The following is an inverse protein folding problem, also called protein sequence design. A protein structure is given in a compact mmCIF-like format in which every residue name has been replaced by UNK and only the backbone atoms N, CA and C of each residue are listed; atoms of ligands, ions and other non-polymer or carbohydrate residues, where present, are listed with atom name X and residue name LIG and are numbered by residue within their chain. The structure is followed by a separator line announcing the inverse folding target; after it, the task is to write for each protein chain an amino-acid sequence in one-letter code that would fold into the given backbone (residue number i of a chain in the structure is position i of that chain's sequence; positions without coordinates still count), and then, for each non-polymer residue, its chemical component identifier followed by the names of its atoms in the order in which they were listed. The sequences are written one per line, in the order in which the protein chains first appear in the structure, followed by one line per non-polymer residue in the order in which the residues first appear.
data_IF_049462720272
#
_entry.id   IF_049462720272
#
_cell.length_a   1.000
_cell.length_b   1.000
_cell.length_c   1.000
_cell.angle_alpha   90.00
_cell.angle_beta   90.00
_cell.angle_gamma   90.00
#
_symmetry.space_group_name_H-M   'P 1'
#
loop_
_entity.id
_entity.type
_entity.pdbx_description
1 polymer ?
#
# COMPACT_ATOMS: atom_id res chain seq x y z
N UNK A 1 -12.06 14.21 4.91
CA UNK A 1 -12.88 13.00 5.04
C UNK A 1 -11.45 11.86 5.09
N UNK A 2 -11.73 10.76 5.80
CA UNK A 2 -11.13 9.70 5.56
C UNK A 2 -11.13 8.97 3.97
N UNK A 3 -10.29 8.21 3.09
CA UNK A 3 -10.58 7.50 2.28
C UNK A 3 -10.59 6.61 2.75
N UNK A 4 -11.56 5.39 1.63
CA UNK A 4 -11.83 3.96 1.93
C UNK A 4 -11.04 3.40 0.69
N UNK A 5 -10.27 2.42 1.00
CA UNK A 5 -9.81 1.53 -0.14
C UNK A 5 -10.17 0.05 0.08
N UNK A 6 -10.71 -0.46 -0.45
CA UNK A 6 -11.23 -2.28 -0.38
C UNK A 6 -9.96 -3.04 -0.45
N UNK A 7 -9.76 -3.80 0.36
CA UNK A 7 -8.75 -5.01 -0.08
C UNK A 7 -9.33 -6.01 -0.85
N UNK A 8 -8.94 -5.71 -1.74
CA UNK A 8 -10.13 -6.94 -2.80
C UNK A 8 -9.10 -7.24 -4.05
N UNK A 9 -9.24 -8.38 -4.61
CA UNK A 9 -9.10 -8.85 -5.60
C UNK A 9 -10.05 -9.51 -6.80
N UNK A 10 -10.86 -9.84 -6.25
CA UNK A 10 -12.02 -10.47 -6.82
C UNK A 10 -12.61 -9.34 -7.87
N UNK A 11 -13.07 -9.83 -9.58
CA UNK A 11 -13.21 -8.97 -10.29
C UNK A 11 -14.44 -8.41 -10.65
N UNK A 12 -15.34 -9.03 -9.55
CA UNK A 12 -16.85 -8.96 -9.39
C UNK A 12 -17.09 -7.91 -8.33
N UNK A 13 -16.76 -8.19 -7.31
CA UNK A 13 -16.78 -7.50 -5.90
C UNK A 13 -15.62 -6.00 -6.61
N UNK A 14 -14.63 -6.14 -7.41
CA UNK A 14 -14.43 -5.14 -7.55
C UNK A 14 -15.03 -3.73 -8.58
N UNK A 15 -16.10 -4.67 -9.55
CA UNK A 15 -16.83 -4.02 -10.39
C UNK A 15 -18.16 -3.08 -9.27
N UNK A 16 -18.13 -4.35 -8.42
CA UNK A 16 -19.41 -3.34 -7.91
C UNK A 16 -19.26 -2.47 -6.96
N UNK A 17 -17.64 -2.52 -5.83
CA UNK A 17 -17.34 -1.50 -5.16
C UNK A 17 -17.05 -0.45 -5.85
N UNK A 18 -16.00 -0.35 -7.17
CA UNK A 18 -16.26 0.61 -7.90
C UNK A 18 -17.05 1.89 -8.36
N UNK A 19 -18.54 1.41 -8.12
CA UNK A 19 -19.26 2.04 -8.27
C UNK A 19 -20.17 3.49 -7.27
N UNK A 20 -19.46 2.41 -5.67
CA UNK A 20 -19.54 3.26 -4.98
C UNK A 20 -18.71 4.62 -4.49
N UNK A 21 -19.28 5.58 -4.36
CA UNK A 21 -18.47 7.04 -4.10
C UNK A 21 -17.90 7.12 -2.80
N UNK A 22 -17.85 6.55 -1.69
CA UNK A 22 -17.16 5.81 -0.63
C UNK A 22 -16.24 5.60 -0.87
N UNK A 23 -15.49 4.30 -1.90
CA UNK A 23 -14.57 3.92 -2.20
C UNK A 23 -13.74 4.57 -3.36
N UNK A 24 -12.75 5.06 -2.61
CA UNK A 24 -11.41 5.62 -3.09
C UNK A 24 -10.29 4.99 -3.67
N UNK A 25 -10.61 3.81 -3.48
CA UNK A 25 -9.42 2.81 -4.40
C UNK A 25 -9.46 1.30 -4.18
N UNK A 26 -8.03 0.64 -4.24
CA UNK A 26 -8.29 -0.30 -4.04
C UNK A 26 -6.39 -0.94 -3.17
N UNK A 27 -6.62 -2.01 -2.71
CA UNK A 27 -5.30 -2.31 -2.54
C UNK A 27 -5.40 -4.19 -2.72
N UNK A 28 -4.54 -4.03 -3.12
CA UNK A 28 -4.25 -6.10 -3.52
C UNK A 28 -3.38 -6.83 -2.64
N UNK A 29 -2.85 -8.01 -2.82
CA UNK A 29 -1.95 -8.55 -2.77
C UNK A 29 -1.89 -9.88 -3.13
N UNK A 30 -0.34 -10.59 -3.67
CA UNK A 30 -0.61 -11.94 -4.21
C UNK A 30 -1.06 -12.96 -3.65
N UNK A 31 -1.77 -12.77 -1.94
CA UNK A 31 -2.74 -13.88 -1.77
C UNK A 31 -3.64 -13.62 -2.14
N UNK A 32 -4.27 -12.47 -2.27
CA UNK A 32 -5.64 -12.24 -2.57
C UNK A 32 -5.92 -12.18 -4.32
N UNK A 33 -5.34 -12.24 -5.17
CA UNK A 33 -4.89 -12.73 -6.31
C UNK A 33 -5.05 -13.97 -7.11
N UNK A 34 -4.36 -14.87 -6.40
CA UNK A 34 -4.28 -15.90 -5.96
C UNK A 34 -5.45 -16.92 -6.00
N UNK A 35 -6.37 -16.29 -4.95
CA UNK A 35 -7.73 -16.89 -4.08
C UNK A 35 -8.85 -16.19 -5.58
N UNK A 36 -8.62 -15.24 -6.25
CA UNK A 36 -9.86 -14.79 -6.88
C UNK A 36 -9.70 -15.54 -8.43
N UNK A 37 -8.77 -16.59 -8.20
CA UNK A 37 -8.36 -17.46 -9.47
C UNK A 37 -7.59 -17.05 -10.46
N UNK A 38 -6.51 -16.22 -10.52
CA UNK A 38 -5.70 -15.96 -10.94
C UNK A 38 -4.48 -16.84 -11.52
N UNK A 39 -4.51 -17.42 -13.02
CA UNK A 39 -3.61 -18.42 -13.25
C UNK A 39 -2.24 -17.17 -14.15
N UNK A 40 -2.59 -16.70 -14.13
CA UNK A 40 -1.23 -15.32 -14.26
C UNK A 40 -1.56 -14.33 -13.97
N UNK A 41 -0.68 -13.70 -13.21
CA UNK A 41 -0.73 -12.07 -12.19
C UNK A 41 -0.65 -11.36 -12.88
N UNK A 42 0.15 -10.80 -13.91
CA UNK A 42 0.14 -9.99 -15.11
C UNK A 42 -0.99 -9.53 -15.66
N UNK A 43 -1.92 -10.97 -16.54
CA UNK A 43 -3.39 -10.08 -17.39
C UNK A 43 -4.70 -10.88 -16.18
N UNK A 44 -4.06 -10.98 -14.43
CA UNK A 44 -5.60 -10.47 -13.98
C UNK A 44 -5.47 -9.46 -13.77
N UNK A 45 -4.10 -8.93 -13.44
CA UNK A 45 -4.33 -7.09 -12.61
C UNK A 45 -4.12 -6.40 -14.12
N UNK A 46 -3.84 -6.40 -14.88
CA UNK A 46 -4.18 -5.94 -15.94
C UNK A 46 -6.27 -6.22 -16.90
N UNK A 47 -6.49 -7.19 -16.14
CA UNK A 47 -7.96 -7.46 -16.51
C UNK A 47 -8.33 -6.50 -14.97
N UNK A 48 -7.99 -6.18 -13.89
CA UNK A 48 -8.69 -5.27 -13.07
C UNK A 48 -8.93 -4.44 -13.74
N UNK A 49 -7.28 -3.15 -14.13
CA UNK A 49 -7.00 -2.25 -14.56
C UNK A 49 -8.00 -1.64 -15.92
N UNK A 50 -9.00 -2.87 -16.53
CA UNK A 50 -9.92 -2.40 -17.74
C UNK A 50 -11.40 -1.94 -17.16
N UNK A 51 -11.62 -2.37 -15.52
CA UNK A 51 -12.56 -2.30 -14.71
C UNK A 51 -12.62 -0.80 -13.98
N UNK A 52 -11.31 -0.42 -13.47
CA UNK A 52 -11.53 1.04 -12.20
C UNK A 52 -10.07 1.93 -13.11
N UNK A 53 -10.18 2.90 -13.11
CA UNK A 53 -9.24 3.77 -12.90
C UNK A 53 -9.31 4.53 -11.80
N UNK A 54 -9.90 3.82 -10.51
CA UNK A 54 -9.14 4.81 -8.99
C UNK A 54 -8.07 3.83 -8.68
N UNK A 55 -6.96 4.70 -7.80
CA UNK A 55 -5.89 4.11 -7.77
C UNK A 55 -6.24 2.44 -7.00
N UNK A 56 -5.04 1.84 -7.22
CA UNK A 56 -4.87 0.79 -7.03
C UNK A 56 -3.65 0.07 -6.78
N UNK A 57 -3.16 -1.02 -5.58
CA UNK A 57 -2.12 -1.51 -5.50
C UNK A 57 -1.95 -2.90 -5.81
N UNK A 58 -0.45 -2.72 -6.23
CA UNK A 58 0.09 -4.55 -7.00
C UNK A 58 1.15 -4.62 -6.48
N UNK A 59 1.21 -5.87 -5.86
CA UNK A 59 2.61 -6.15 -4.93
C UNK A 59 3.84 -6.71 -6.09
N UNK A 60 5.06 -6.67 -5.83
CA UNK A 60 6.03 -7.03 -6.09
C UNK A 60 6.08 -8.56 -4.91
N UNK A 61 6.94 -9.41 -5.37
CA UNK A 61 6.64 -10.76 -4.82
C UNK A 61 8.16 -11.30 -4.68
N UNK A 62 9.65 -10.74 -5.35
CA UNK A 62 10.33 -10.87 -5.01
C UNK A 62 11.23 -10.51 -3.58
N UNK A 63 12.09 -11.03 -3.32
CA UNK A 63 12.67 -10.25 -1.87
C UNK A 63 14.14 -9.84 -1.86
N UNK A 64 15.00 -10.27 -3.12
CA UNK A 64 16.04 -9.61 -3.46
C UNK A 64 15.93 -7.77 -4.49
N UNK A 65 17.14 -7.12 -3.95
CA UNK A 65 16.60 -5.58 -4.65
C UNK A 65 16.38 -5.81 -6.64
N UNK A 66 17.32 -5.97 -6.75
CA UNK A 66 17.45 -6.12 -8.14
C UNK A 66 15.90 -7.03 -8.80
N UNK A 67 15.88 -7.65 -8.29
CA UNK A 67 14.40 -8.31 -8.92
C UNK A 67 13.26 -7.58 -8.45
N UNK A 68 12.98 -7.14 -7.06
CA UNK A 68 11.85 -6.11 -7.21
C UNK A 68 11.61 -4.83 -7.64
N UNK A 69 13.12 -4.37 -8.12
CA UNK A 69 13.68 -3.28 -8.69
C UNK A 69 12.44 -3.34 -10.22
N UNK A 70 12.98 -5.00 -10.94
CA UNK A 70 12.47 -5.49 -12.34
C UNK A 70 11.22 -5.44 -12.14
N UNK A 71 10.51 -6.20 -10.98
CA UNK A 71 8.96 -6.43 -11.45
C UNK A 71 8.09 -4.65 -10.86
N UNK A 72 8.79 -3.95 -10.09
CA UNK A 72 8.01 -2.53 -9.99
C UNK A 72 8.13 -1.83 -11.60
N UNK A 73 8.59 -2.07 -11.61
CA UNK A 73 9.07 -1.32 -13.13
C UNK A 73 7.97 -1.92 -13.94
N UNK A 74 8.01 -3.03 -14.19
CA UNK A 74 7.16 -3.74 -15.32
C UNK A 74 5.59 -3.59 -14.76
N UNK A 75 5.54 -3.59 -13.44
CA UNK A 75 4.02 -3.51 -12.80
C UNK A 75 3.25 -2.24 -13.08
N UNK A 76 4.39 -1.23 -13.02
CA UNK A 76 4.12 0.45 -12.99
C UNK A 76 3.58 0.77 -14.48
N UNK A 77 4.21 -0.09 -16.00
CA UNK A 77 3.91 0.13 -16.97
C UNK A 77 2.33 -0.71 -17.49
N UNK A 78 1.74 -1.37 -16.69
CA UNK A 78 0.57 -1.56 -16.63
C UNK A 78 -0.50 -0.28 -16.91
N UNK A 79 -0.58 0.56 -15.97
CA UNK A 79 -1.78 1.79 -15.73
C UNK A 79 -0.75 2.76 -14.86
N UNK A 80 -1.35 4.04 -15.21
CA UNK A 80 -1.32 5.07 -14.75
C UNK A 80 -1.39 5.29 -13.26
N UNK A 81 -2.84 5.17 -13.08
CA UNK A 81 -3.42 4.96 -11.47
C UNK A 81 -2.88 3.64 -10.49
N UNK A 82 -1.81 2.81 -10.86
CA UNK A 82 -1.00 2.08 -9.99
C UNK A 82 -0.05 3.02 -9.06
N UNK A 83 -0.51 2.30 -7.69
CA UNK A 83 0.91 2.53 -6.72
C UNK A 83 1.82 0.97 -6.60
N UNK A 84 2.79 0.92 -6.67
CA UNK A 84 3.22 -0.14 -6.70
C UNK A 84 3.57 -0.83 -5.24
N UNK A 85 2.99 -2.10 -5.22
CA UNK A 85 3.30 -2.50 -3.15
C UNK A 85 4.62 -3.22 -3.17
N UNK A 86 5.15 -2.48 -2.21
CA UNK A 86 6.81 -3.04 -1.96
C UNK A 86 7.03 -2.96 -0.06
N UNK A 87 7.07 -3.93 0.53
CA UNK A 87 7.89 -4.69 1.36
C UNK A 87 8.46 -3.41 2.14
N UNK A 88 7.99 -3.22 3.53
CA UNK A 88 9.11 -1.61 3.99
C UNK A 88 10.47 -2.54 4.05
N UNK A 89 10.67 -4.51 4.60
CA UNK A 89 11.93 -5.11 4.54
C UNK A 89 11.70 -5.99 3.65
N UNK A 90 12.58 -6.53 3.32
CA UNK A 90 12.38 -8.27 2.70
C UNK A 90 12.35 -9.51 3.86
N UNK A 91 12.20 -10.57 3.46
CA UNK A 91 12.22 -11.85 4.32
C UNK A 91 13.19 -12.01 5.26
N UNK A 92 14.28 -11.46 5.42
CA UNK A 92 15.03 -11.53 6.12
C UNK A 92 14.97 -9.97 7.18
N UNK A 93 14.28 -9.55 7.22
CA UNK A 93 14.03 -8.14 8.29
C UNK A 93 14.91 -7.07 7.83
N UNK A 94 15.69 -7.16 6.36
CA UNK A 94 16.44 -5.94 6.11
C UNK A 94 15.91 -5.13 5.49
N UNK A 95 16.14 -3.93 6.16
CA UNK A 95 15.05 -2.25 5.18
C UNK A 95 15.58 -2.01 4.15
N UNK A 96 14.67 -1.92 3.20
CA UNK A 96 14.61 -1.99 1.43
C UNK A 96 14.52 -0.58 1.46
N UNK A 97 15.35 0.13 2.14
CA UNK A 97 15.30 1.98 1.90
C UNK A 97 16.07 1.87 0.44
N UNK A 98 17.04 1.27 -0.03
CA UNK A 98 17.74 1.33 -1.26
C UNK A 98 16.65 1.00 -2.64
N UNK A 99 16.23 0.04 -2.23
CA UNK A 99 14.39 -0.20 -3.66
C UNK A 99 13.78 1.09 -3.60
N UNK A 100 13.54 1.22 -2.01
CA UNK A 100 12.66 2.68 -2.59
C UNK A 100 13.06 3.90 -2.53
N UNK A 101 14.30 4.32 -2.62
CA UNK A 101 14.88 5.32 -2.80
C UNK A 101 14.78 5.17 -4.79
N UNK A 102 14.97 4.38 -5.08
CA UNK A 102 15.31 4.11 -6.51
C UNK A 102 14.15 4.11 -7.25
N UNK A 103 12.77 3.35 -6.75
CA UNK A 103 11.52 3.09 -7.39
C UNK A 103 11.07 4.54 -7.49
N UNK A 104 11.32 5.38 -6.12
CA UNK A 104 10.42 7.14 -6.06
C UNK A 104 11.57 7.68 -7.05
N UNK A 105 12.94 7.88 -7.21
CA UNK A 105 13.19 8.25 -8.21
C UNK A 105 13.17 8.71 -9.64
N UNK A 106 12.47 7.25 -9.59
CA UNK A 106 11.76 7.04 -11.13
C UNK A 106 10.62 7.27 -11.17
N UNK A 107 10.01 8.47 -10.15
CA UNK A 107 8.63 8.41 -10.54
C UNK A 107 7.59 7.66 -10.51
N UNK A 108 7.98 6.60 -9.54
CA UNK A 108 7.02 5.37 -9.57
C UNK A 108 6.23 5.95 -8.19
N UNK A 109 5.05 5.71 -8.44
CA UNK A 109 4.36 5.62 -7.27
C UNK A 109 4.33 4.57 -6.49
N UNK A 110 4.21 4.23 -5.24
CA UNK A 110 4.81 3.20 -4.63
C UNK A 110 3.46 2.95 -2.63
N UNK A 111 3.54 2.14 -2.75
CA UNK A 111 2.43 1.70 -1.70
C UNK A 111 3.60 0.64 -0.60
N UNK A 112 4.17 1.32 0.26
CA UNK A 112 4.87 0.93 1.10
C UNK A 112 4.69 -0.17 2.25
N UNK A 113 4.31 -1.41 2.47
CA UNK A 113 3.58 -1.76 2.96
C UNK A 113 4.31 -2.80 4.17
N UNK A 114 3.56 -3.62 5.02
CA UNK A 114 4.40 -4.27 6.37
C UNK A 114 4.72 -3.36 7.02
N UNK A 115 4.19 -1.65 7.40
CA UNK A 115 5.22 -1.37 8.38
C UNK A 115 4.33 -1.37 9.92
N UNK A 116 4.98 -1.28 10.70
CA UNK A 116 4.62 -1.13 12.15
C UNK A 116 4.89 0.20 12.91
N UNK A 117 5.80 0.57 12.40
CA UNK A 117 6.68 1.29 13.50
C UNK A 117 6.65 3.13 12.98
N UNK A 118 6.78 4.05 13.90
CA UNK A 118 6.98 5.71 13.30
C UNK A 118 8.03 5.39 12.77
N UNK A 119 9.36 4.39 13.75
CA UNK A 119 10.56 5.03 13.29
C UNK A 119 10.84 4.26 11.45
N UNK A 120 10.14 3.09 11.42
CA UNK A 120 9.91 2.44 9.80
C UNK A 120 9.86 3.72 9.07
N UNK A 121 8.49 4.16 9.29
CA UNK A 121 8.17 5.86 8.49
C UNK A 121 8.83 6.40 8.49
N UNK A 122 9.26 6.76 9.54
CA UNK A 122 10.66 8.18 9.71
C UNK A 122 11.61 7.96 8.10
N UNK A 123 12.21 6.30 8.41
CA UNK A 123 13.13 5.62 7.52
C UNK A 123 13.12 5.98 6.02
N UNK A 124 11.41 5.06 6.07
CA UNK A 124 10.70 5.92 4.29
C UNK A 124 11.02 7.12 4.01
N UNK A 125 10.32 8.21 4.99
CA UNK A 125 9.72 9.53 4.67
C UNK A 125 11.75 10.06 3.93
N UNK A 126 13.12 9.43 4.72
CA UNK A 126 14.35 9.80 4.34
C UNK A 126 14.80 9.65 2.81
N UNK A 127 13.81 8.41 2.22
CA UNK A 127 14.29 7.58 1.18
C UNK A 127 13.11 8.20 0.09
N UNK A 128 12.42 9.13 0.19
CA UNK A 128 11.39 9.33 -0.35
C UNK A 128 11.82 10.90 -0.75
N UNK A 129 11.63 11.23 -2.38
CA UNK A 129 11.04 12.96 -3.01
C UNK A 129 10.09 13.05 -2.12
N UNK A 130 9.63 14.57 -2.11
CA UNK A 130 8.59 15.28 -2.11
C UNK A 130 7.68 15.43 -3.31
N UNK A 131 7.34 14.71 -4.37
CA UNK A 131 7.22 15.28 -5.42
C UNK A 131 6.09 13.86 -6.04
N UNK A 132 6.43 12.40 -6.15
CA UNK A 132 6.27 11.24 -6.52
C UNK A 132 5.03 10.61 -5.32
N UNK A 133 3.69 10.70 -5.42
CA UNK A 133 2.41 10.09 -4.48
C UNK A 133 3.05 8.70 -3.65
N UNK A 134 3.18 8.70 -2.78
CA UNK A 134 3.55 7.44 -1.71
C UNK A 134 2.53 7.09 -0.71
N UNK A 135 2.16 5.85 -0.62
CA UNK A 135 1.24 5.75 0.37
C UNK A 135 2.38 4.67 1.99
N UNK A 136 2.23 4.92 2.53
CA UNK A 136 2.43 3.92 4.00
C UNK A 136 1.43 3.27 4.45
N UNK A 137 1.52 1.99 4.34
CA UNK A 137 0.23 1.05 4.79
C UNK A 137 1.10 0.30 6.21
N UNK A 138 -0.01 0.99 7.10
CA UNK A 138 0.77 0.33 8.75
C UNK A 138 -0.65 -0.51 8.63
N UNK A 139 0.10 -1.79 9.59
CA UNK A 139 -0.27 -2.88 9.36
C UNK A 139 -1.26 -2.93 11.22
N UNK A 140 -1.98 -2.02 11.61
CA UNK A 140 -2.86 -2.00 12.51
C UNK A 140 -3.54 -3.29 13.22
N UNK A 141 -3.56 -4.17 12.69
CA UNK A 141 -4.88 -5.45 12.92
C UNK A 141 -3.10 -5.82 13.07
N UNK A 142 -2.29 -6.59 12.12
CA UNK A 142 -1.28 -7.40 12.88
C UNK A 142 -0.89 -7.04 14.11
N UNK A 143 -0.64 -5.65 14.63
CA UNK A 143 0.15 -5.26 16.04
C UNK A 143 -1.10 -5.60 17.00
N UNK A 144 -2.16 -5.19 16.69
CA UNK A 144 -3.23 -5.52 18.05
C UNK A 144 -3.69 -7.49 18.23
N UNK A 145 -3.22 -7.68 16.95
CA UNK A 145 -3.12 -9.97 16.93
C UNK A 145 -2.41 -9.85 17.91
N UNK A 146 -1.13 -9.04 17.75
CA UNK A 146 -0.25 -9.32 19.17
C UNK A 146 0.09 -8.74 20.43
N UNK A 147 -1.18 -8.31 21.14
CA UNK A 147 -1.73 -7.51 22.43
C UNK A 147 -0.86 -5.52 21.93
N UNK A 148 -0.49 -5.49 21.24
CA UNK A 148 0.18 -4.15 20.90
C UNK A 148 -1.05 -2.84 20.30
N UNK A 149 -1.18 -1.84 20.87
CA UNK A 149 -2.17 -0.82 20.60
C UNK A 149 -1.47 -0.56 19.63
N UNK A 150 -2.20 0.18 18.45
CA UNK A 150 -1.37 0.68 17.07
C UNK A 150 -1.52 2.11 16.90
N UNK A 151 -2.62 2.89 17.56
CA UNK A 151 -2.47 4.35 17.69
C UNK A 151 -1.35 5.12 18.04
N UNK A 152 -0.86 4.67 19.01
CA UNK A 152 0.84 5.44 19.30
C UNK A 152 1.34 5.35 17.78
N UNK A 153 1.29 4.17 17.19
CA UNK A 153 2.30 4.26 16.01
C UNK A 153 1.71 5.10 15.02
N UNK A 154 0.62 5.03 14.83
CA UNK A 154 -0.56 5.55 13.96
C UNK A 154 0.02 7.72 14.18
N UNK A 155 -0.45 7.49 15.22
CA UNK A 155 -0.60 9.50 16.03
C UNK A 155 0.72 9.59 15.70
N UNK A 156 2.19 9.12 15.71
CA UNK A 156 3.18 9.43 15.37
C UNK A 156 4.16 9.82 13.93
N UNK A 157 3.37 8.28 13.61
CA UNK A 157 3.49 8.39 12.03
C UNK A 157 2.60 9.90 11.00
N UNK A 158 1.62 10.06 11.29
CA UNK A 158 1.01 11.14 10.70
C UNK A 158 1.89 12.14 11.23
N UNK A 159 2.12 12.12 12.71
CA UNK A 159 2.61 14.11 13.40
C UNK A 159 4.01 14.15 11.97
N UNK A 160 4.63 13.24 12.07
CA UNK A 160 6.00 12.98 11.12
C UNK A 160 5.55 13.47 9.58
N UNK A 161 4.53 12.75 8.53
CA UNK A 161 4.18 12.58 7.44
C UNK A 161 3.76 13.72 6.70
N UNK A 162 3.21 14.80 7.90
CA UNK A 162 2.77 16.04 7.54
C UNK A 162 3.77 17.31 6.76
N UNK A 163 4.89 16.91 6.98
CA UNK A 163 6.01 17.91 5.99
C UNK A 163 5.72 17.19 4.69
N UNK A 164 5.10 16.06 4.13
CA UNK A 164 5.25 15.72 2.70
C UNK A 164 3.90 15.35 2.40
N UNK A 165 3.44 16.29 1.48
CA UNK A 165 2.47 16.39 0.60
C UNK A 165 2.03 15.57 -0.08
N UNK A 166 2.86 14.92 -0.43
CA UNK A 166 2.70 13.94 -1.41
C UNK A 166 2.68 12.34 -0.39
N UNK A 167 2.74 12.31 0.87
CA UNK A 167 2.83 10.64 1.32
C UNK A 167 1.31 10.70 2.15
N UNK A 168 0.65 10.21 1.87
CA UNK A 168 -0.37 9.30 2.55
C UNK A 168 -0.75 8.34 3.94
N UNK A 169 -1.12 8.13 4.75
CA UNK A 169 -0.93 6.65 5.89
C UNK A 169 -2.34 5.97 5.37
N UNK A 170 -1.57 4.79 5.25
CA UNK A 170 -3.28 4.10 4.99
C UNK A 170 -3.07 3.10 6.44
N UNK A 171 -4.36 2.94 7.19
CA UNK A 171 -4.49 1.83 8.09
C UNK A 171 -4.93 0.66 7.21
N UNK A 172 -3.91 0.08 7.17
CA UNK A 172 -4.32 -1.36 6.77
C UNK A 172 -3.94 -2.51 8.06
N UNK A 173 -4.37 -3.83 6.96
CA UNK A 173 -4.73 -4.75 7.99
C UNK A 173 -5.86 -4.72 9.12
N UNK A 174 -6.78 -3.46 8.46
CA UNK A 174 -8.15 -3.41 9.17
C UNK A 174 -8.68 -4.82 9.75
N UNK A 175 -9.17 -5.16 10.85
CA UNK A 175 -10.62 -6.15 11.20
C UNK A 175 -11.75 -5.89 12.04
N UNK A 176 -11.85 -4.83 12.19
CA UNK A 176 -13.12 -4.46 12.65
C UNK A 176 -14.02 -3.19 12.37
N UNK A 177 -14.54 -2.80 12.58
CA UNK A 177 -15.62 -1.52 12.03
C UNK A 177 -14.45 0.06 13.24
N UNK A 178 -14.40 -0.70 14.56
CA UNK A 178 -13.46 0.37 15.14
C UNK A 178 -12.81 1.01 15.01
N UNK A 179 -11.39 0.32 13.68
CA UNK A 179 -10.63 0.98 13.22
C UNK A 179 -10.63 1.93 12.55
N UNK A 180 -11.95 1.68 11.55
CA UNK A 180 -12.20 2.73 10.53
C UNK A 180 -12.69 4.22 11.31
N UNK A 181 -13.10 3.96 12.51
CA UNK A 181 -13.04 5.34 13.68
C UNK A 181 -12.13 6.16 14.44
N UNK A 182 -11.27 4.68 14.76
CA UNK A 182 -10.26 5.15 15.23
C UNK A 182 -8.95 6.10 14.03
N UNK A 183 -9.31 5.36 12.96
CA UNK A 183 -8.46 5.85 11.65
C UNK A 183 -9.07 7.34 11.40
N UNK A 184 -10.68 7.91 11.58
CA UNK A 184 -11.10 8.85 11.44
C UNK A 184 -11.01 9.76 12.04
N UNK A 185 -10.74 9.56 13.71
CA UNK A 185 -10.27 10.34 14.87
C UNK A 185 -9.02 10.61 14.75
N UNK A 186 -7.61 9.62 14.17
CA UNK A 186 -6.47 10.63 13.74
C UNK A 186 -6.21 11.67 12.30
N UNK A 187 -7.58 11.30 11.93
CA UNK A 187 -7.46 12.06 10.30
C UNK A 187 -6.50 11.32 9.51
N UNK A 188 -6.36 9.85 9.63
CA UNK A 188 -6.08 9.18 8.80
C UNK A 188 -6.77 8.68 7.28
#
# INVERSE_FOLDING_TARGET
MTKIFCDIADINLIKKFNKKNIVKGFTTNPSLIRKAGAKNYSNYCKNILKITKKPISFEVFADDDKNIIKQAIKIKEWGKQIYVKVPVTNSRGIFLGKVIKDLNNKNIKLNITAVYTAQQTSQILKKINKKTKVIISIFAGRMSDVGKDPIPEFRKSIKISKKFKNVEILWASTREPLNYLQAKQLKC
#
